data_IF_588274173331
#
_entry.id   IF_588274173331
#
_cell.length_a   1.000
_cell.length_b   1.000
_cell.length_c   1.000
_cell.angle_alpha   90.00
_cell.angle_beta   90.00
_cell.angle_gamma   90.00
#
_symmetry.space_group_name_H-M   'P 1'
#
loop_
_entity.id
_entity.type
_entity.pdbx_description
1 polymer ?
#
# COMPACT_ATOMS: atom_id res chain seq x y z
N UNK A 1 18.43 -24.93 -1.27
CA UNK A 1 17.77 -24.28 -0.43
C UNK A 1 19.24 -23.36 0.50
N UNK A 2 19.90 -22.46 -0.11
CA UNK A 2 20.73 -21.74 0.55
C UNK A 2 20.70 -21.50 1.95
N UNK A 3 20.68 -21.35 3.18
CA UNK A 3 20.89 -21.00 4.27
C UNK A 3 21.18 -19.61 4.28
N UNK A 4 20.85 -18.85 3.78
CA UNK A 4 21.22 -16.98 3.32
C UNK A 4 19.98 -16.71 4.76
N UNK A 5 20.15 -16.33 6.03
CA UNK A 5 19.57 -16.46 7.10
C UNK A 5 18.54 -15.38 7.19
N UNK A 6 17.13 -16.12 7.00
CA UNK A 6 15.61 -15.50 6.98
C UNK A 6 15.64 -13.88 7.60
N UNK A 7 16.87 -14.06 8.85
CA UNK A 7 16.55 -12.60 9.33
C UNK A 7 17.22 -11.56 8.51
N UNK A 8 18.07 -12.14 8.01
CA UNK A 8 19.00 -11.08 7.16
C UNK A 8 18.32 -10.08 5.94
N UNK A 9 17.82 -11.12 5.64
CA UNK A 9 16.30 -10.80 4.10
C UNK A 9 15.44 -10.17 4.50
N UNK A 10 14.57 -10.83 5.91
CA UNK A 10 13.46 -9.76 6.61
C UNK A 10 14.04 -8.51 7.24
N UNK A 11 15.54 -8.20 7.76
CA UNK A 11 15.98 -7.48 8.19
C UNK A 11 15.74 -5.93 6.83
N UNK A 12 16.67 -6.51 5.80
CA UNK A 12 16.75 -5.96 4.70
C UNK A 12 15.24 -5.62 3.80
N UNK A 13 14.57 -6.55 3.77
CA UNK A 13 12.74 -6.12 3.21
C UNK A 13 12.24 -4.69 4.09
N UNK A 14 12.41 -5.09 5.62
CA UNK A 14 11.35 -4.04 6.56
C UNK A 14 12.11 -2.56 6.93
N UNK A 15 13.71 -2.65 6.74
CA UNK A 15 14.47 -1.76 6.27
C UNK A 15 13.82 -0.72 4.99
N UNK A 16 14.41 -1.14 3.67
CA UNK A 16 13.63 -0.73 2.53
C UNK A 16 11.60 0.05 2.47
N UNK A 17 11.01 -1.37 3.32
CA UNK A 17 9.79 -0.94 3.72
C UNK A 17 9.75 0.71 4.21
N UNK A 18 10.40 0.44 5.53
CA UNK A 18 10.53 1.82 6.24
C UNK A 18 11.22 3.21 6.10
N UNK A 19 11.96 2.98 4.88
CA UNK A 19 12.45 3.69 4.17
C UNK A 19 11.50 4.27 3.24
N UNK A 20 10.96 3.49 2.76
CA UNK A 20 9.78 4.01 1.75
C UNK A 20 8.20 4.79 2.62
N UNK A 21 7.94 4.09 3.21
CA UNK A 21 7.16 4.82 4.38
C UNK A 21 7.68 6.20 4.57
N UNK A 22 8.44 6.33 5.01
CA UNK A 22 9.83 7.55 5.45
C UNK A 22 9.46 8.84 4.41
N UNK A 23 9.55 8.15 3.37
CA UNK A 23 9.65 8.99 1.80
C UNK A 23 8.27 9.58 1.86
N UNK A 24 6.94 8.73 1.48
CA UNK A 24 5.66 8.57 1.83
C UNK A 24 5.36 9.81 2.31
N UNK A 25 5.33 9.66 3.99
CA UNK A 25 5.73 10.61 5.39
C UNK A 25 5.98 12.16 4.95
N UNK A 26 7.33 11.65 4.27
CA UNK A 26 7.51 13.64 4.32
C UNK A 26 7.31 14.17 2.73
N UNK A 27 6.30 13.32 1.79
CA UNK A 27 5.69 13.55 1.19
C UNK A 27 4.39 14.72 1.18
N UNK A 28 3.51 13.53 2.51
CA UNK A 28 2.29 13.87 2.70
C UNK A 28 2.27 14.95 3.96
N UNK A 29 3.59 15.91 3.98
CA UNK A 29 3.80 16.47 5.09
C UNK A 29 4.48 18.05 4.27
N UNK A 30 4.80 17.88 3.44
CA UNK A 30 4.86 18.95 1.90
C UNK A 30 3.63 18.94 1.50
N UNK A 31 2.94 18.12 1.32
CA UNK A 31 1.51 18.47 0.10
C UNK A 31 0.81 19.21 1.19
N UNK A 32 0.88 18.84 2.64
CA UNK A 32 0.06 19.55 4.03
C UNK A 32 0.60 20.63 4.01
N UNK A 33 1.20 20.84 4.16
CA UNK A 33 1.97 22.24 4.31
C UNK A 33 1.98 23.71 3.63
N UNK A 34 2.00 23.04 1.98
CA UNK A 34 1.83 23.91 1.06
C UNK A 34 0.57 24.04 1.07
N UNK A 35 -0.46 23.25 1.42
CA UNK A 35 -1.92 23.43 1.08
C UNK A 35 -2.44 24.45 2.48
N UNK A 36 -1.75 24.05 3.46
CA UNK A 36 -2.01 25.35 4.76
C UNK A 36 -1.58 26.49 4.85
N UNK A 37 -0.47 26.71 3.98
CA UNK A 37 0.16 27.94 3.36
C UNK A 37 -0.74 28.79 2.57
N UNK A 38 -1.05 27.82 1.29
CA UNK A 38 -1.77 28.62 0.30
C UNK A 38 -3.35 29.38 0.44
N UNK A 39 -3.60 28.02 1.50
CA UNK A 39 -5.45 28.11 1.07
C UNK A 39 -5.90 28.46 3.16
N UNK A 40 -5.07 28.51 3.82
CA UNK A 40 -5.15 29.08 5.18
C UNK A 40 -6.19 27.47 5.50
N UNK A 41 -7.49 28.47 6.94
CA UNK A 41 -7.79 27.65 7.40
C UNK A 41 -8.90 27.14 6.76
N UNK A 42 -9.18 27.46 5.34
CA UNK A 42 -10.07 27.14 4.59
C UNK A 42 -9.53 25.55 3.80
N UNK A 43 -8.30 25.64 3.81
CA UNK A 43 -7.69 24.70 2.69
C UNK A 43 -7.78 23.37 3.70
N UNK A 44 -6.99 23.27 5.29
CA UNK A 44 -7.19 22.54 6.44
C UNK A 44 -8.65 21.87 6.80
N UNK A 45 -9.64 22.84 6.49
CA UNK A 45 -10.71 22.59 6.51
C UNK A 45 -11.49 22.00 5.33
N UNK A 46 -11.09 21.48 4.01
CA UNK A 46 -11.25 20.80 3.04
C UNK A 46 -9.96 20.05 3.03
N UNK A 47 -9.24 19.92 3.37
CA UNK A 47 -8.29 18.11 3.43
C UNK A 47 -8.97 17.84 4.70
N UNK A 48 -9.53 18.14 5.89
CA UNK A 48 -10.05 17.47 6.50
C UNK A 48 -11.31 16.32 6.24
N UNK A 49 -11.95 17.18 5.22
CA UNK A 49 -13.23 16.83 4.85
C UNK A 49 -13.14 15.53 3.86
N UNK A 50 -11.90 15.58 3.32
CA UNK A 50 -11.67 14.66 2.29
C UNK A 50 -10.52 13.54 2.84
N UNK A 51 -10.04 13.46 3.86
CA UNK A 51 -9.17 12.57 4.50
C UNK A 51 -10.17 11.19 4.53
N UNK A 52 -11.35 11.17 5.41
CA UNK A 52 -12.42 10.15 5.16
C UNK A 52 -12.50 9.28 3.93
N UNK A 53 -13.07 10.40 2.67
CA UNK A 53 -12.87 9.80 1.34
C UNK A 53 -11.78 9.19 1.04
N UNK A 54 -10.68 9.53 1.32
CA UNK A 54 -9.26 9.37 1.04
C UNK A 54 -8.83 7.79 1.55
N UNK A 55 -9.23 7.76 3.19
CA UNK A 55 -8.84 6.71 4.14
C UNK A 55 -9.75 5.24 3.42
N UNK A 56 -10.72 5.33 2.72
CA UNK A 56 -11.56 4.61 2.49
C UNK A 56 -10.98 4.41 1.06
N UNK A 57 -10.94 4.93 0.23
CA UNK A 57 -10.18 4.24 -0.77
C UNK A 57 -9.29 3.90 -0.81
N UNK A 58 -7.95 4.25 -0.08
CA UNK A 58 -6.87 3.71 0.28
C UNK A 58 -6.20 2.26 0.43
N UNK A 59 -7.69 2.47 1.77
CA UNK A 59 -8.09 1.12 2.68
C UNK A 59 -8.19 -0.04 2.19
N UNK A 60 -9.66 -0.04 0.79
CA UNK A 60 -9.76 -0.74 0.02
C UNK A 60 -8.73 -1.33 -1.07
N UNK A 61 -8.04 0.25 -1.42
CA UNK A 61 -6.67 -0.21 -2.40
C UNK A 61 -5.95 -1.27 -1.71
N UNK A 62 -5.45 -1.16 -0.54
CA UNK A 62 -4.30 -1.67 0.27
C UNK A 62 -5.01 -3.33 -0.03
N UNK A 63 -6.81 -3.60 1.01
CA UNK A 63 -7.38 -4.51 0.96
C UNK A 63 -6.96 -5.79 -0.17
N UNK A 64 -7.44 -4.53 -1.41
CA UNK A 64 -7.78 -5.65 -3.10
C UNK A 64 -6.36 -6.20 -3.16
N UNK A 65 -5.18 -4.84 -3.42
CA UNK A 65 -3.89 -5.21 -3.36
C UNK A 65 -3.18 -6.34 -2.64
N UNK A 66 -2.97 -6.66 -1.33
CA UNK A 66 -2.35 -6.95 -0.59
C UNK A 66 -2.81 -8.41 -0.63
N UNK A 67 -4.90 -8.54 -0.40
CA UNK A 67 -5.33 -9.66 -0.48
C UNK A 67 -4.74 -10.50 -1.60
N UNK A 68 -5.30 -9.79 -2.80
CA UNK A 68 -5.40 -10.61 -3.97
C UNK A 68 -3.46 -10.80 -4.29
N UNK A 69 -2.56 -10.50 -3.84
CA UNK A 69 -1.29 -10.86 -4.05
C UNK A 69 -0.68 -12.22 -2.90
N UNK A 70 -1.66 -11.74 -1.57
CA UNK A 70 -1.71 -13.21 -0.90
C UNK A 70 -2.00 -14.11 -1.50
N UNK A 71 -3.28 -14.40 -2.11
CA UNK A 71 -3.80 -15.60 -2.70
C UNK A 71 -3.08 -15.75 -4.00
N UNK A 72 -2.48 -14.80 -4.37
CA UNK A 72 -1.50 -15.27 -5.33
C UNK A 72 -0.51 -16.52 -5.40
N UNK A 73 0.23 -15.60 -4.15
CA UNK A 73 1.78 -16.22 -3.62
C UNK A 73 0.79 -17.68 -2.98
N UNK A 74 -0.22 -17.94 -2.21
CA UNK A 74 -0.38 -19.22 -1.96
C UNK A 74 -0.89 -20.27 -3.05
N UNK A 75 -1.78 -19.60 -3.84
CA UNK A 75 -1.70 -20.60 -5.50
C UNK A 75 -0.48 -21.07 -5.68
N UNK A 76 0.53 -20.05 -5.70
CA UNK A 76 1.86 -20.36 -6.55
C UNK A 76 2.71 -21.59 -5.88
N UNK A 77 2.45 -21.38 -4.15
CA UNK A 77 3.26 -22.47 -3.81
C UNK A 77 2.39 -23.56 -3.51
N UNK A 78 0.91 -23.87 -3.71
CA UNK A 78 0.78 -25.06 -3.81
C UNK A 78 0.35 -26.10 -4.88
N UNK A 79 0.75 -25.04 -6.22
CA UNK A 79 1.29 -25.43 -7.62
C UNK A 79 -0.11 -25.68 -8.57
N UNK A 80 -1.33 -24.42 -7.49
CA UNK A 80 -2.76 -24.35 -8.18
C UNK A 80 -2.42 -23.15 -8.80
N UNK A 81 -1.51 -22.87 -10.08
CA UNK A 81 -1.26 -21.57 -10.52
C UNK A 81 -2.62 -20.74 -10.83
N UNK A 82 -3.22 -21.75 -11.42
CA UNK A 82 -5.09 -21.36 -12.23
C UNK A 82 -5.61 -20.41 -11.78
N UNK A 83 -6.00 -21.01 -9.95
CA UNK A 83 -6.84 -20.34 -9.22
C UNK A 83 -5.94 -19.15 -8.76
N UNK A 84 -4.48 -18.80 -8.85
CA UNK A 84 -4.01 -18.11 -8.29
C UNK A 84 -3.76 -16.63 -8.99
N UNK A 85 -3.63 -16.81 -10.19
CA UNK A 85 -3.40 -15.95 -11.04
C UNK A 85 -4.89 -15.32 -11.63
N UNK A 86 -6.38 -16.35 -11.34
CA UNK A 86 -7.66 -16.13 -11.64
C UNK A 86 -7.90 -15.02 -10.51
N UNK A 87 -7.47 -15.02 -9.34
CA UNK A 87 -8.01 -14.13 -7.91
C UNK A 87 -7.01 -13.08 -8.06
N UNK A 88 -5.80 -12.90 -8.29
CA UNK A 88 -4.81 -11.26 -8.74
C UNK A 88 -6.01 -10.84 -9.57
N UNK A 89 -6.12 -11.53 -10.77
CA UNK A 89 -7.23 -10.61 -11.92
C UNK A 89 -7.97 -10.33 -11.16
N UNK A 90 -8.86 -10.85 -10.97
CA UNK A 90 -10.06 -10.72 -9.49
C UNK A 90 -9.96 -9.45 -9.47
N UNK A 91 -8.72 -9.36 -8.53
CA UNK A 91 -8.79 -8.17 -7.39
C UNK A 91 -8.32 -7.07 -8.08
N UNK A 92 -7.50 -7.03 -8.87
CA UNK A 92 -6.74 -6.37 -10.00
C UNK A 92 -8.22 -5.11 -10.74
N UNK A 93 -8.95 -6.17 -11.50
CA UNK A 93 -10.35 -5.31 -12.04
C UNK A 93 -11.11 -4.79 -11.21
N UNK A 94 -11.35 -5.34 -9.98
CA UNK A 94 -12.12 -4.86 -8.65
C UNK A 94 -11.58 -3.18 -8.44
N UNK A 95 -10.20 -2.78 -8.39
CA UNK A 95 -9.55 -2.27 -8.21
C UNK A 95 -8.85 -1.12 -8.77
N UNK A 96 -9.29 -1.91 -10.26
CA UNK A 96 -9.60 -0.49 -11.44
C UNK A 96 -10.52 0.39 -12.07
#
# INVERSE_FOLDING_TARGET
>A
MDKHSAGKEFARYASLNMLGMLGISCYILADTFFISRATGAQGLAALNLALPVYSLIHGLGLMLGMGGGIRYSIGRGQGDRQSGDGAFTQALCLAL
#
